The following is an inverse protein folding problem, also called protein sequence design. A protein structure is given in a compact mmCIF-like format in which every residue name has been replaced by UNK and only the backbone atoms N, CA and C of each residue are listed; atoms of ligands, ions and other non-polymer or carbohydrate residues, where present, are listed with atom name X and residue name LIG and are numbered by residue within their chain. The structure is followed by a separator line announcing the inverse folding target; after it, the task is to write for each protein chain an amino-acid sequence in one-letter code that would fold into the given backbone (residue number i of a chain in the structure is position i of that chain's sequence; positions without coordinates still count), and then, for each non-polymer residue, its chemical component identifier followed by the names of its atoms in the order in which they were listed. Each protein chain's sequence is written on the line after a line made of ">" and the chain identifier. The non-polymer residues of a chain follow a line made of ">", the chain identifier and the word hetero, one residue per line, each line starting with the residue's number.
data_IF_028316344195
#
_entry.id   IF_028316344195
#
_cell.length_a   1.000
_cell.length_b   1.000
_cell.length_c   1.000
_cell.angle_alpha   90.00
_cell.angle_beta   90.00
_cell.angle_gamma   90.00
#
_symmetry.space_group_name_H-M   'P 1'
#
loop_
_entity.id
_entity.type
_entity.pdbx_description
1 polymer ?
#
# COMPACT_ATOMS: atom_id res chain seq x y z
N UNK A 1 9.80 -17.02 -14.98
CA UNK A 1 9.33 -16.76 -15.56
C UNK A 1 10.32 -17.21 -17.09
N UNK A 2 9.99 -17.80 -18.17
CA UNK A 2 10.85 -18.52 -19.04
C UNK A 2 12.27 -17.82 -19.46
N UNK A 3 13.60 -17.90 -19.33
CA UNK A 3 14.85 -17.41 -20.13
C UNK A 3 15.05 -18.09 -20.69
N UNK A 4 16.09 -17.56 -21.59
CA UNK A 4 17.12 -18.13 -22.60
C UNK A 4 18.61 -18.17 -21.78
N UNK A 5 19.35 -19.51 -21.90
CA UNK A 5 21.00 -18.83 -21.57
C UNK A 5 21.47 -18.54 -22.50
N UNK A 6 22.40 -17.21 -22.08
CA UNK A 6 23.28 -16.44 -23.13
C UNK A 6 24.67 -17.88 -23.90
N UNK A 7 25.03 -18.50 -22.51
CA UNK A 7 25.90 -19.15 -23.31
C UNK A 7 25.57 -20.68 -23.81
N UNK A 8 24.15 -21.23 -23.74
CA UNK A 8 24.11 -22.46 -24.06
C UNK A 8 22.48 -22.26 -24.76
N UNK A 9 21.81 -21.67 -24.82
CA UNK A 9 20.37 -21.24 -25.56
C UNK A 9 19.26 -22.04 -24.55
N UNK A 10 19.56 -22.39 -23.75
CA UNK A 10 18.60 -23.45 -22.99
C UNK A 10 17.50 -22.39 -22.54
N UNK A 11 16.33 -23.16 -22.68
CA UNK A 11 15.35 -22.39 -22.26
C UNK A 11 14.89 -22.77 -20.95
N UNK A 12 15.16 -22.36 -19.22
CA UNK A 12 15.03 -22.32 -18.43
C UNK A 12 13.65 -21.85 -17.90
N UNK A 13 12.58 -22.74 -17.51
CA UNK A 13 11.59 -22.44 -17.34
C UNK A 13 10.87 -21.44 -16.15
N UNK A 14 11.58 -21.79 -15.07
CA UNK A 14 12.06 -20.90 -13.67
C UNK A 14 13.25 -19.76 -13.65
N UNK A 15 13.17 -18.74 -12.71
CA UNK A 15 13.89 -17.79 -12.59
C UNK A 15 15.04 -18.09 -12.04
N UNK A 16 15.91 -19.12 -11.97
CA UNK A 16 17.17 -19.42 -11.91
C UNK A 16 18.44 -18.37 -11.81
N UNK A 17 18.84 -18.08 -10.64
CA UNK A 17 20.34 -17.39 -11.02
C UNK A 17 21.11 -17.51 -11.75
N UNK A 18 21.06 -19.72 -11.84
CA UNK A 18 21.98 -20.06 -13.17
C UNK A 18 21.41 -20.77 -13.92
N UNK A 19 21.86 -21.20 -14.95
CA UNK A 19 20.91 -22.44 -16.11
C UNK A 19 21.72 -23.56 -15.46
N UNK A 20 20.47 -24.07 -15.38
CA UNK A 20 20.46 -25.55 -14.72
C UNK A 20 21.25 -26.72 -15.98
N UNK A 21 20.99 -26.67 -17.43
CA UNK A 21 22.07 -26.89 -17.81
C UNK A 21 23.54 -26.80 -18.18
N UNK A 22 23.90 -25.70 -18.09
CA UNK A 22 25.52 -25.11 -18.06
C UNK A 22 26.26 -24.37 -16.79
N UNK A 23 25.27 -24.32 -16.20
CA UNK A 23 25.91 -23.99 -15.17
C UNK A 23 26.31 -22.21 -14.84
N UNK A 24 26.00 -21.47 -16.19
CA UNK A 24 26.36 -20.00 -16.22
C UNK A 24 25.41 -19.05 -15.59
N UNK A 25 26.35 -18.24 -15.08
CA UNK A 25 25.46 -17.29 -14.33
C UNK A 25 24.27 -16.25 -14.99
N UNK A 26 23.50 -16.39 -14.96
CA UNK A 26 22.37 -14.82 -15.83
C UNK A 26 23.03 -14.14 -15.81
N UNK A 27 23.21 -13.60 -17.37
CA UNK A 27 24.44 -12.51 -17.08
C UNK A 27 23.88 -11.11 -17.62
N UNK A 28 22.26 -11.02 -18.10
CA UNK A 28 21.36 -10.10 -18.42
C UNK A 28 19.96 -10.23 -17.69
N UNK A 29 19.23 -9.34 -17.16
CA UNK A 29 18.29 -9.29 -16.53
C UNK A 29 17.27 -8.77 -18.24
N UNK A 30 16.04 -9.32 -18.45
CA UNK A 30 15.53 -9.07 -19.85
C UNK A 30 15.02 -7.91 -19.23
N UNK A 31 15.11 -6.38 -19.50
CA UNK A 31 14.46 -5.51 -19.33
C UNK A 31 13.03 -5.54 -20.23
N UNK A 32 11.96 -5.78 -19.44
CA UNK A 32 11.21 -5.31 -19.96
C UNK A 32 10.57 -3.93 -20.50
N UNK A 33 10.19 -3.47 -21.86
CA UNK A 33 10.49 -2.33 -22.19
C UNK A 33 9.25 -1.59 -21.58
N UNK A 34 8.83 -1.39 -20.68
CA UNK A 34 7.82 -0.10 -20.07
C UNK A 34 9.05 0.34 -18.34
N UNK A 35 9.98 -0.09 -18.12
CA UNK A 35 11.47 0.30 -17.30
C UNK A 35 11.72 1.63 -17.71
N UNK A 36 11.51 3.00 -17.29
CA UNK A 36 12.42 3.71 -16.77
C UNK A 36 11.45 4.69 -16.71
N UNK A 37 11.20 5.52 -15.48
CA UNK A 37 10.95 6.90 -15.28
C UNK A 37 11.19 7.10 -13.52
N UNK A 38 12.21 7.20 -13.29
CA UNK A 38 12.54 8.40 -11.87
C UNK A 38 11.84 9.75 -12.52
N UNK A 39 11.42 10.16 -11.25
CA UNK A 39 10.97 11.54 -11.34
C UNK A 39 11.04 11.61 -9.84
N UNK A 40 12.29 11.97 -9.17
CA UNK A 40 12.41 13.01 -7.98
C UNK A 40 12.17 14.81 -8.25
N UNK A 41 11.37 15.29 -7.81
CA UNK A 41 11.37 16.10 -7.41
C UNK A 41 11.70 16.38 -5.66
N UNK A 42 12.66 16.97 -5.55
CA UNK A 42 12.92 17.71 -4.32
C UNK A 42 13.02 19.22 -4.15
N UNK A 43 11.83 19.09 -3.57
CA UNK A 43 11.45 20.61 -3.04
C UNK A 43 10.60 20.75 -2.10
N UNK A 44 11.07 20.95 -0.76
CA UNK A 44 10.01 22.12 0.14
C UNK A 44 8.56 21.76 0.52
N UNK A 45 7.92 20.54 0.09
CA UNK A 45 6.27 20.72 -0.03
C UNK A 45 5.86 19.64 -0.34
N UNK A 46 5.31 18.48 0.38
CA UNK A 46 4.51 17.81 0.15
C UNK A 46 5.00 16.27 1.31
N UNK A 47 3.73 16.01 2.08
CA UNK A 47 3.37 14.56 1.69
C UNK A 47 3.07 13.89 0.63
N UNK A 48 3.17 13.05 0.60
CA UNK A 48 2.82 11.55 -0.56
C UNK A 48 1.64 10.65 -0.25
N UNK A 49 0.74 10.63 -0.76
CA UNK A 49 -0.51 9.36 -0.99
C UNK A 49 -0.07 8.68 -1.82
N UNK A 50 0.08 7.53 -1.17
CA UNK A 50 0.69 6.19 -2.00
C UNK A 50 -0.07 4.87 -1.76
N UNK A 51 -0.04 4.01 -2.89
CA UNK A 51 -0.20 2.82 -3.04
C UNK A 51 0.69 1.59 -4.02
N UNK A 52 0.46 0.02 -3.29
CA UNK A 52 1.52 -0.63 -3.70
C UNK A 52 1.80 -1.63 -3.04
N UNK A 53 2.80 -2.91 -3.72
CA UNK A 53 3.07 -3.58 -2.65
C UNK A 53 4.55 -3.86 -1.45
N UNK A 54 4.08 -4.35 -0.24
CA UNK A 54 4.34 -4.54 1.08
C UNK A 54 5.69 -3.91 1.34
N UNK A 55 5.99 -3.42 2.51
CA UNK A 55 7.53 -3.24 3.20
C UNK A 55 7.81 -4.41 3.49
N UNK A 56 6.94 -5.60 4.09
CA UNK A 56 8.58 -7.19 4.20
C UNK A 56 9.07 -6.89 3.22
N UNK A 57 10.38 -7.20 3.56
CA UNK A 57 11.53 -7.85 2.74
C UNK A 57 11.39 -8.46 2.00
N UNK A 58 10.93 -8.72 0.59
CA UNK A 58 10.67 -9.06 0.21
C UNK A 58 12.46 -10.30 0.11
N UNK A 59 11.97 -11.66 0.31
CA UNK A 59 13.11 -12.80 0.41
C UNK A 59 13.92 -12.45 -0.92
N UNK A 60 15.65 -12.65 -0.50
CA UNK A 60 16.24 -12.37 -1.51
C UNK A 60 15.99 -13.07 -2.65
N UNK A 61 15.45 -11.78 -3.76
CA UNK A 61 15.26 -12.51 -5.24
C UNK A 61 13.79 -11.82 -5.38
N UNK A 62 13.08 -11.01 -4.52
CA UNK A 62 11.73 -10.45 -5.20
C UNK A 62 11.88 -9.47 -6.15
N UNK A 63 11.46 -9.02 -6.15
CA UNK A 63 11.38 -7.31 -7.45
C UNK A 63 11.37 -6.13 -6.22
N UNK A 64 11.70 -4.98 -6.25
CA UNK A 64 11.78 -4.32 -5.69
C UNK A 64 10.52 -3.35 -5.98
N UNK A 65 10.02 -2.91 -4.67
CA UNK A 65 8.47 -2.76 -4.88
C UNK A 65 7.70 -1.01 -5.51
N UNK A 66 7.65 -0.88 -6.09
CA UNK A 66 7.19 0.89 -6.50
C UNK A 66 5.61 1.15 -6.00
N UNK A 67 6.15 2.38 -5.04
CA UNK A 67 4.77 2.75 -4.62
C UNK A 67 4.62 4.08 -5.42
N UNK A 68 3.42 3.85 -5.69
CA UNK A 68 2.70 4.49 -7.18
C UNK A 68 1.64 5.39 -6.05
N UNK A 69 1.65 7.05 -6.64
CA UNK A 69 0.20 7.98 -6.18
C UNK A 69 -0.56 7.45 -6.16
N UNK A 70 -1.70 7.47 -4.42
CA UNK A 70 -2.87 6.76 -4.68
C UNK A 70 -4.05 8.08 -5.34
N UNK A 71 -5.24 7.35 -6.04
CA UNK A 71 -6.33 8.38 -6.77
C UNK A 71 -7.19 7.72 -6.12
N UNK A 72 -7.09 6.60 -5.16
CA UNK A 72 -8.44 6.13 -4.11
C UNK A 72 -7.74 5.19 -2.95
N UNK A 73 -8.77 5.16 -1.67
CA UNK A 73 -8.69 4.52 -0.48
C UNK A 73 -9.66 2.90 -0.98
N UNK A 74 -9.16 2.13 -0.82
CA UNK A 74 -9.76 0.96 -1.02
C UNK A 74 -10.25 0.92 0.75
N UNK A 75 -11.67 0.42 0.55
CA UNK A 75 -12.76 -0.13 1.64
C UNK A 75 -12.88 -1.43 1.41
N UNK A 76 -12.11 -2.09 2.91
CA UNK A 76 -12.88 -3.51 3.01
C UNK A 76 -14.00 -3.85 3.67
N UNK A 77 -14.76 -5.08 3.24
CA UNK A 77 -15.44 -5.41 4.34
C UNK A 77 -15.37 -5.87 5.70
N UNK A 78 -15.66 -5.68 6.75
CA UNK A 78 -15.32 -6.37 8.16
C UNK A 78 -15.35 -7.53 8.11
N UNK A 79 -15.89 -8.36 7.24
CA UNK A 79 -15.56 -10.31 7.34
C UNK A 79 -14.65 -10.47 6.65
N UNK A 80 -14.18 -9.72 5.42
CA UNK A 80 -12.74 -10.09 5.00
C UNK A 80 -11.80 -9.12 5.71
N UNK A 81 -11.68 -8.53 6.10
CA UNK A 81 -10.65 -7.89 7.18
C UNK A 81 -10.11 -9.13 8.07
N UNK A 82 -11.45 -9.55 8.98
CA UNK A 82 -11.72 -10.97 9.82
C UNK A 82 -10.58 -11.93 9.50
N UNK A 83 -11.29 -12.42 8.01
CA UNK A 83 -10.61 -13.39 7.43
C UNK A 83 -9.32 -13.25 7.14
N UNK A 84 -8.72 -12.07 6.90
CA UNK A 84 -6.89 -12.04 6.94
C UNK A 84 -6.37 -12.13 8.07
N UNK A 85 -6.97 -11.44 9.18
CA UNK A 85 -6.51 -11.23 10.15
C UNK A 85 -6.80 -12.78 11.26
N UNK A 86 -7.32 -13.55 11.17
CA UNK A 86 -7.46 -14.73 11.55
C UNK A 86 -6.55 -15.92 10.92
N UNK A 87 -5.85 -15.19 10.06
CA UNK A 87 -5.01 -15.88 9.23
C UNK A 87 -3.51 -15.43 9.74
N UNK A 88 -3.41 -14.52 10.38
CA UNK A 88 -2.02 -13.99 11.01
C UNK A 88 -1.61 -12.95 9.97
N UNK A 89 -2.03 -12.44 8.62
CA UNK A 89 -1.56 -11.87 7.47
C UNK A 89 -2.18 -10.64 8.02
N UNK A 90 -1.56 -10.11 6.71
CA UNK A 90 -2.15 -8.45 7.12
C UNK A 90 -2.69 -8.20 5.29
N UNK A 91 -3.43 -7.21 5.20
CA UNK A 91 -3.89 -7.04 3.61
C UNK A 91 -3.09 -6.80 3.09
N UNK A 92 -3.48 -7.21 1.64
CA UNK A 92 -2.51 -7.30 0.57
C UNK A 92 -2.71 -5.82 -0.05
N UNK A 93 -1.13 -5.14 -0.15
CA UNK A 93 -0.58 -4.11 -0.35
C UNK A 93 -1.67 -3.19 -1.25
N UNK A 94 -2.23 -3.69 -1.97
CA UNK A 94 -3.79 -3.26 -3.25
C UNK A 94 -4.33 -2.62 -2.46
N UNK A 95 -4.72 -2.99 -0.91
CA UNK A 95 -5.70 -2.90 -0.08
C UNK A 95 -5.14 -1.85 1.01
N UNK A 96 -3.87 -1.53 1.00
CA UNK A 96 -3.15 -0.50 1.56
C UNK A 96 -3.02 0.69 1.06
N UNK A 97 -3.44 2.01 1.80
CA UNK A 97 -2.89 3.14 1.79
C UNK A 97 -1.71 3.27 3.09
N UNK A 98 -0.35 4.30 1.59
CA UNK A 98 0.41 4.28 2.55
C UNK A 98 0.88 6.15 2.62
N UNK A 99 0.96 6.41 3.81
CA UNK A 99 1.25 8.02 3.97
C UNK A 99 2.15 7.97 4.10
N UNK A 100 3.43 8.56 3.06
CA UNK A 100 4.61 9.03 3.01
C UNK A 100 5.33 10.19 2.94
N UNK A 101 5.70 10.36 4.30
CA UNK A 101 6.18 11.36 5.16
C UNK A 101 7.95 11.37 5.11
N UNK A 102 8.08 13.02 4.74
CA UNK A 102 9.31 13.54 4.56
C UNK A 102 9.56 14.42 5.99
N UNK A 103 10.12 14.13 7.34
CA UNK A 103 10.03 15.61 8.27
C UNK A 103 11.10 16.10 8.41
N UNK A 104 12.10 15.73 7.72
CA UNK A 104 13.65 16.86 7.86
C UNK A 104 14.20 16.47 9.09
N UNK A 105 13.86 18.01 9.76
CA UNK A 105 14.24 18.28 11.12
C UNK A 105 12.68 17.61 11.98
N UNK A 106 11.68 17.48 11.50
CA UNK A 106 10.40 17.03 12.84
C UNK A 106 10.51 15.96 13.38
N UNK A 107 10.16 15.71 14.56
CA UNK A 107 10.10 14.96 15.85
C UNK A 107 8.76 14.08 15.55
N UNK A 108 7.91 14.71 15.72
CA UNK A 108 6.22 14.56 15.41
C UNK A 108 5.72 14.32 14.09
N UNK A 109 5.38 13.06 13.73
CA UNK A 109 4.72 12.90 12.19
C UNK A 109 3.15 12.34 12.37
N UNK A 110 2.48 13.02 13.37
CA UNK A 110 1.07 12.46 13.65
C UNK A 110 0.83 13.13 12.13
N UNK A 111 -0.25 12.02 11.94
CA UNK A 111 -1.44 11.81 11.16
C UNK A 111 -2.87 12.24 11.04
N UNK A 112 -3.32 13.02 10.81
CA UNK A 112 -4.98 13.30 11.18
C UNK A 112 -5.28 12.91 9.74
N UNK A 113 -6.63 11.66 9.90
CA UNK A 113 -7.43 11.10 9.18
C UNK A 113 -8.91 11.63 8.89
N UNK A 114 -9.27 12.14 8.25
CA UNK A 114 -10.97 12.98 8.73
C UNK A 114 -11.97 12.23 7.63
N UNK A 115 -13.06 11.31 7.83
CA UNK A 115 -14.48 10.46 6.98
C UNK A 115 -14.70 11.76 6.57
N UNK A 116 -15.28 11.90 4.98
CA UNK A 116 -15.86 12.66 4.95
C UNK A 116 -17.32 12.17 4.47
N UNK A 117 -18.23 12.43 5.20
CA UNK A 117 -19.71 12.17 4.66
C UNK A 117 -20.25 13.03 3.47
N UNK A 118 -21.39 12.57 3.13
CA UNK A 118 -22.35 13.91 2.06
C UNK A 118 -22.55 15.23 3.15
N UNK A 119 -23.21 15.05 3.84
CA UNK A 119 -23.76 16.28 4.98
C UNK A 119 -22.95 16.62 6.01
N UNK A 120 -21.59 16.12 6.53
CA UNK A 120 -20.82 16.05 7.69
C UNK A 120 -19.57 15.72 7.45
N UNK A 121 -18.76 16.33 7.94
CA UNK A 121 -17.04 15.54 8.37
C UNK A 121 -17.14 14.71 9.88
N UNK A 122 -16.35 13.22 9.53
CA UNK A 122 -16.45 13.02 10.29
C UNK A 122 -15.19 13.30 11.58
N UNK A 123 -15.22 12.77 13.08
CA UNK A 123 -14.29 12.89 13.76
C UNK A 123 -12.93 12.78 13.81
N UNK A 124 -11.75 13.51 12.94
CA UNK A 124 -10.73 13.34 13.08
C UNK A 124 -9.59 12.42 13.99
N UNK A 125 -9.73 11.41 12.97
CA UNK A 125 -8.54 10.45 13.93
C UNK A 125 -6.95 10.90 13.39
N UNK A 126 -6.51 11.37 14.50
CA UNK A 126 -5.09 11.47 15.06
C UNK A 126 -4.45 10.06 15.21
N UNK A 127 -3.36 9.66 14.01
CA UNK A 127 -2.61 8.82 14.29
C UNK A 127 -1.30 9.33 14.64
N UNK A 128 -0.69 9.14 15.98
CA UNK A 128 0.54 9.88 16.38
C UNK A 128 1.75 8.64 16.11
N UNK A 129 2.85 9.26 15.49
CA UNK A 129 4.36 8.64 15.35
C UNK A 129 5.06 9.43 15.25
N UNK A 130 6.06 8.66 16.49
CA UNK A 130 7.14 9.64 16.29
C UNK A 130 8.53 9.13 15.44
N UNK A 131 9.05 9.54 14.87
CA UNK A 131 10.65 8.78 13.68
C UNK A 131 11.19 8.39 14.97
N UNK A 132 11.93 7.05 14.41
CA UNK A 132 12.71 6.31 15.12
C UNK A 132 14.14 6.91 14.76
N UNK A 133 15.21 6.83 15.55
CA UNK A 133 16.26 6.73 14.91
C UNK A 133 17.11 6.32 13.96
N UNK A 134 17.60 6.96 13.50
CA UNK A 134 18.09 6.02 11.93
C UNK A 134 16.68 5.60 11.01
N UNK A 135 15.66 6.19 11.02
CA UNK A 135 14.83 5.58 10.41
C UNK A 135 14.98 6.54 8.58
N UNK A 136 15.13 6.12 7.54
CA UNK A 136 14.93 6.30 6.54
C UNK A 136 13.96 7.23 5.92
N UNK A 137 14.11 8.42 5.65
CA UNK A 137 12.96 9.04 4.53
C UNK A 137 12.81 8.63 3.11
N UNK A 138 11.40 8.29 2.80
CA UNK A 138 10.16 8.70 4.19
C UNK A 138 9.99 7.56 5.24
N UNK A 139 9.03 8.40 6.09
CA UNK A 139 8.62 7.09 6.66
C UNK A 139 7.31 7.11 6.09
N UNK A 140 6.71 6.09 6.31
CA UNK A 140 5.72 5.62 6.02
C UNK A 140 4.57 4.73 7.01
N UNK A 141 3.52 5.52 6.69
CA UNK A 141 2.61 4.99 7.79
C UNK A 141 1.34 4.51 6.87
N UNK A 142 1.00 2.76 7.00
CA UNK A 142 -0.34 2.05 6.21
C UNK A 142 -1.32 2.17 7.26
N UNK A 143 -2.48 2.44 6.15
CA UNK A 143 -4.06 2.79 6.71
C UNK A 143 -4.26 1.24 5.20
N UNK A 144 -5.66 1.14 6.47
CA UNK A 144 -6.59 0.08 5.61
C UNK A 144 -8.06 0.74 6.15
N UNK A 145 -8.92 1.11 5.26
CA UNK A 145 -10.20 1.62 5.68
C UNK A 145 -11.49 0.50 5.64
N UNK A 146 -12.56 0.47 6.66
CA UNK A 146 -13.45 -0.74 7.06
C UNK A 146 -14.36 0.01 6.46
N UNK A 147 -15.59 -0.79 6.15
CA UNK A 147 -17.45 -0.31 5.73
C UNK A 147 -17.73 -0.64 6.97
N UNK A 148 -17.33 -0.31 8.28
CA UNK A 148 -17.95 -0.15 9.64
C UNK A 148 -17.70 1.02 10.03
N UNK A 149 -19.15 1.08 11.09
CA UNK A 149 -18.98 2.59 11.60
C UNK A 149 -17.99 2.50 13.07
N UNK A 150 -17.38 1.62 13.80
CA UNK A 150 -16.56 1.34 14.54
C UNK A 150 -15.71 -0.20 14.76
N UNK A 151 -14.16 0.36 14.65
CA UNK A 151 -12.84 -0.69 14.61
C UNK A 151 -13.38 -1.82 15.07
N UNK A 152 -13.91 -3.13 15.13
CA UNK A 152 -13.75 -4.45 15.93
C UNK A 152 -12.61 -4.48 16.89
N UNK A 153 -12.84 -4.61 18.25
CA UNK A 153 -11.72 -4.73 19.15
C UNK A 153 -10.73 -5.79 19.51
N UNK A 154 -11.35 -6.61 18.39
CA UNK A 154 -10.59 -8.04 18.42
C UNK A 154 -9.72 -8.26 17.20
N UNK A 155 -9.69 -7.15 15.89
CA UNK A 155 -9.19 -7.06 14.57
C UNK A 155 -8.15 -6.33 14.73
N UNK A 156 -6.70 -6.45 14.27
CA UNK A 156 -5.60 -5.84 14.47
C UNK A 156 -4.65 -6.08 13.10
N UNK A 157 -4.13 -5.65 12.46
CA UNK A 157 -3.22 -5.70 11.59
C UNK A 157 -1.90 -4.89 12.12
N UNK A 158 -0.75 -6.04 12.21
CA UNK A 158 0.70 -5.20 12.68
C UNK A 158 1.23 -4.08 11.58
N UNK A 159 1.46 -2.92 12.39
CA UNK A 159 2.24 -1.55 11.82
C UNK A 159 1.24 -1.29 10.34
N UNK A 160 -0.18 -1.25 10.43
CA UNK A 160 -1.36 -1.20 9.69
C UNK A 160 -2.39 -0.13 10.49
N UNK A 161 -2.46 0.91 10.56
CA UNK A 161 -3.81 1.99 10.99
C UNK A 161 -5.04 1.30 10.75
N UNK A 162 -6.26 1.10 11.03
CA UNK A 162 -7.48 0.89 11.04
C UNK A 162 -8.37 1.90 10.99
N UNK A 163 -9.05 2.14 10.22
CA UNK A 163 -9.57 3.20 9.83
C UNK A 163 -11.42 2.83 9.83
N UNK A 164 -12.82 3.14 10.55
CA UNK A 164 -13.77 2.81 10.32
C UNK A 164 -14.15 3.60 9.83
N UNK A 165 -14.76 3.39 8.51
CA UNK A 165 -16.08 4.89 7.50
C UNK A 165 -17.23 4.53 7.55
N UNK A 166 -17.42 3.38 7.76
CA UNK A 166 -18.66 2.68 7.85
C UNK A 166 -19.66 4.26 8.19
N UNK A 167 -20.73 4.04 7.13
CA UNK A 167 -21.90 4.75 7.54
C UNK A 167 -23.69 3.98 7.34
N UNK A 168 -24.61 4.41 7.96
CA UNK A 168 -26.11 3.92 7.27
C UNK A 168 -26.40 4.87 5.64
N UNK A 169 -25.85 4.80 4.89
CA UNK A 169 -25.86 5.36 3.70
C UNK A 169 -26.30 4.23 2.70
N UNK A 170 -26.38 4.76 1.16
CA UNK A 170 -27.13 3.29 0.08
C UNK A 170 -25.12 3.15 -0.07
N UNK A 171 -24.04 3.52 -0.06
CA UNK A 171 -22.81 3.00 -0.42
C UNK A 171 -22.25 1.91 0.43
N UNK A 172 -22.79 2.10 2.07
CA UNK A 172 -22.50 1.99 3.44
C UNK A 172 -21.43 2.64 3.72
N UNK A 173 -20.36 3.49 3.24
CA UNK A 173 -19.24 4.21 3.99
C UNK A 173 -19.18 5.39 3.36
N UNK A 174 -18.55 6.14 4.08
CA UNK A 174 -17.85 7.60 3.67
C UNK A 174 -17.15 7.90 2.28
N UNK A 175 -18.08 8.99 1.12
CA UNK A 175 -17.36 8.87 -0.30
C UNK A 175 -15.76 9.33 -0.23
N UNK A 176 -15.28 9.80 0.92
CA UNK A 176 -13.93 10.17 0.64
C UNK A 176 -13.63 10.30 1.98
N UNK A 177 -11.81 10.41 1.75
CA UNK A 177 -11.28 10.71 3.29
C UNK A 177 -9.78 11.29 3.28
N UNK A 178 -10.52 12.49 3.65
CA UNK A 178 -9.36 13.40 3.81
C UNK A 178 -7.76 13.49 5.40
N UNK A 179 -6.64 13.28 4.58
CA UNK A 179 -5.17 13.40 4.94
C UNK A 179 -4.70 14.76 5.38
N UNK A 180 -4.24 14.77 6.60
CA UNK A 180 -3.65 16.05 6.90
C UNK A 180 -2.50 15.10 7.77
N UNK A 181 -1.07 16.19 7.25
CA UNK A 181 0.44 15.85 7.96
C UNK A 181 1.73 17.06 8.06
N UNK A 182 2.10 17.30 8.74
CA UNK A 182 3.29 17.94 9.23
C UNK A 182 2.85 19.32 8.59
N UNK A 183 1.64 19.60 9.04
CA UNK A 183 1.00 21.38 9.25
C UNK A 183 0.90 21.75 7.41
N UNK A 184 0.87 20.43 6.66
CA UNK A 184 0.37 20.56 5.39
C UNK A 184 -1.06 20.67 5.13
N UNK A 185 -1.91 21.43 4.09
CA UNK A 185 -3.12 21.34 3.81
C UNK A 185 -3.36 19.99 3.43
N UNK A 186 -4.79 19.63 3.75
CA UNK A 186 -5.44 18.61 4.02
C UNK A 186 -5.41 17.73 2.07
N UNK A 187 -5.37 16.50 1.81
CA UNK A 187 -5.38 15.96 0.83
C UNK A 187 -6.80 14.53 0.95
N UNK A 188 -7.55 15.44 0.09
CA UNK A 188 -8.84 14.41 0.06
C UNK A 188 -8.51 13.24 -1.15
N UNK A 189 -8.93 11.63 -0.43
CA UNK A 189 -9.18 10.59 -1.62
C UNK A 189 -10.39 9.82 -1.54
N UNK A 190 -10.45 9.77 -2.96
CA UNK A 190 -12.44 9.05 -2.84
C UNK A 190 -11.87 7.66 -2.32
N UNK A 191 -13.07 7.11 -1.31
CA UNK A 191 -13.21 5.68 -0.67
C UNK A 191 -14.09 4.89 -1.93
N UNK A 192 -13.06 3.81 -2.58
CA UNK A 192 -13.75 2.55 -3.04
C UNK A 192 -14.17 1.34 -2.59
N UNK A 193 -15.07 0.94 -2.91
CA UNK A 193 -15.45 -0.40 -2.51
C UNK A 193 -14.42 -1.34 -3.47
N UNK A 194 -13.98 -2.56 -2.63
CA UNK A 194 -13.11 -3.66 -3.19
C UNK A 194 -13.99 -4.31 -4.14
N UNK A 195 -13.43 -4.28 -5.71
CA UNK A 195 -14.38 -4.83 -6.44
C UNK A 195 -14.31 -6.14 -6.03
N UNK A 196 -15.02 -7.26 -5.93
CA UNK A 196 -15.31 -8.34 -5.84
C UNK A 196 -14.28 -8.51 -7.13
N UNK A 197 -13.79 -10.09 -6.68
CA UNK A 197 -13.20 -11.07 -8.59
C UNK A 197 -14.42 -11.80 -8.78
N UNK A 198 -13.95 -10.73 -9.84
CA UNK A 198 -15.50 -11.07 -11.09
C UNK A 198 -14.74 -12.68 -11.34
N UNK A 199 -15.63 -14.06 -10.88
CA UNK A 199 -15.33 -15.49 -10.93
C UNK A 199 -15.92 -15.45 -12.72
N UNK A 200 -15.19 -15.46 -13.62
CA UNK A 200 -14.95 -15.87 -15.09
C UNK A 200 -15.26 -17.18 -15.20
N UNK A 201 -16.20 -17.61 -15.19
CA UNK A 201 -16.55 -19.16 -15.42
C UNK A 201 -16.30 -19.48 -17.16
N UNK A 202 -15.35 -19.60 -16.97
CA UNK A 202 -14.49 -20.96 -18.05
C UNK A 202 -15.59 -21.65 -18.61
N UNK A 203 -16.63 -21.49 -20.01
CA UNK A 203 -17.18 -22.34 -20.25
C UNK A 203 -16.01 -22.76 -21.35
#
# INVERSE_FOLDING_TARGET
>A
MPWSCPSCAHQVELDESTCPACGAAKSAWTIIKDRTRTMVVPGRKRFVLRRGESRRSAPAGEATLVLVEAEEAIVLDEEQARRIAERGHVPAPADLLFVGLYPGKRSDLSVTVEALYETQAGEPLEVPRERAEGEPDPVLVAFVFLDTAEVPADLEFPDVQIVAIGEENEAGFAPSVEFSALGKDAQEVPAVRKPLPKFAFST
#
